data_IF_302678683633
#
_entry.id   IF_302678683633
#
_cell.length_a   1.000
_cell.length_b   1.000
_cell.length_c   1.000
_cell.angle_alpha   90.00
_cell.angle_beta   90.00
_cell.angle_gamma   90.00
#
_symmetry.space_group_name_H-M   'P 1'
#
loop_
_entity.id
_entity.type
_entity.pdbx_description
1 polymer ?
#
# COMPACT_ATOMS: atom_id res chain seq x y z
N UNK A 1 2.46 -15.92 -2.66
CA UNK A 1 2.87 -14.40 -2.58
C UNK A 1 1.53 -13.39 -3.05
N UNK A 2 1.71 -12.26 -2.59
CA UNK A 2 0.64 -11.72 -2.90
C UNK A 2 1.03 -10.55 -3.37
N UNK A 3 0.08 -9.82 -4.54
CA UNK A 3 0.34 -8.34 -5.18
C UNK A 3 -1.44 -7.78 -5.10
N UNK A 4 -0.59 -6.36 -4.37
CA UNK A 4 -1.72 -5.29 -4.50
C UNK A 4 -1.12 -4.21 -4.94
N UNK A 5 -1.92 -3.83 -5.29
CA UNK A 5 -1.90 -2.24 -5.99
C UNK A 5 -2.96 -1.33 -5.11
N UNK A 6 -2.64 -0.49 -4.71
CA UNK A 6 -2.98 0.93 -3.94
C UNK A 6 -2.97 2.11 -4.80
N UNK A 7 -4.20 3.11 -4.80
CA UNK A 7 -4.22 4.19 -5.32
C UNK A 7 -4.53 5.27 -3.86
N UNK A 8 -3.77 6.58 -4.11
CA UNK A 8 -3.54 7.13 -2.73
C UNK A 8 -3.89 8.69 -3.42
N UNK A 9 -4.04 9.32 -3.22
CA UNK A 9 -4.44 10.73 -3.54
C UNK A 9 -3.21 11.99 -2.77
N UNK A 10 -2.54 11.37 -1.68
CA UNK A 10 -1.65 12.45 -1.48
C UNK A 10 -0.22 11.75 -0.90
N UNK A 11 1.04 11.83 -0.75
CA UNK A 11 2.15 11.65 -0.55
C UNK A 11 2.73 10.93 0.74
N UNK A 12 1.31 11.85 2.01
CA UNK A 12 1.43 11.57 3.32
C UNK A 12 0.49 10.51 3.39
N UNK A 13 -0.45 9.41 2.70
CA UNK A 13 -1.32 8.53 2.74
C UNK A 13 -0.16 7.65 1.68
N UNK A 14 0.28 7.75 0.98
CA UNK A 14 1.48 7.01 0.49
C UNK A 14 2.08 6.10 1.52
N UNK A 15 2.97 7.08 1.73
CA UNK A 15 3.87 6.93 3.04
C UNK A 15 3.17 6.54 4.74
N UNK A 16 2.27 6.56 4.84
CA UNK A 16 1.07 6.66 5.91
C UNK A 16 0.90 4.67 5.46
N UNK A 17 0.86 3.86 3.89
CA UNK A 17 0.45 3.23 3.72
C UNK A 17 1.53 2.00 3.61
N UNK A 18 2.58 2.56 3.33
CA UNK A 18 4.06 1.99 3.53
C UNK A 18 4.49 1.57 4.74
N UNK A 19 4.39 2.62 5.69
CA UNK A 19 4.29 1.91 7.24
C UNK A 19 3.36 1.43 7.64
N UNK A 20 1.91 1.20 7.59
CA UNK A 20 1.32 0.45 8.27
C UNK A 20 1.56 -0.83 7.61
N UNK A 21 1.61 -0.75 6.20
CA UNK A 21 1.82 -2.08 5.77
C UNK A 21 3.56 -3.33 6.71
N UNK A 22 4.28 -2.44 6.94
CA UNK A 22 5.77 -2.81 7.14
C UNK A 22 5.95 -2.90 8.82
N UNK A 23 5.30 -1.78 9.73
CA UNK A 23 5.61 -1.49 10.64
C UNK A 23 4.00 -2.57 11.38
N UNK A 24 2.80 -2.21 11.27
CA UNK A 24 1.99 -2.48 11.66
C UNK A 24 1.57 -3.76 11.28
N UNK A 25 1.29 -4.12 9.95
CA UNK A 25 1.36 -5.52 9.27
C UNK A 25 2.10 -6.73 9.33
N UNK A 26 3.42 -5.99 9.94
CA UNK A 26 4.57 -6.88 9.28
C UNK A 26 4.94 -7.13 8.29
N UNK A 27 4.73 -7.00 6.94
CA UNK A 27 4.64 -7.55 5.82
C UNK A 27 6.24 -7.24 5.42
N UNK A 28 6.88 -8.18 5.07
CA UNK A 28 8.47 -8.26 4.53
C UNK A 28 7.99 -8.49 2.94
N UNK A 29 8.54 -7.50 2.03
CA UNK A 29 8.51 -7.62 0.44
C UNK A 29 8.95 -6.14 0.44
N UNK A 30 8.33 -6.04 -1.41
CA UNK A 30 8.81 -5.14 -1.75
C UNK A 30 7.77 -3.73 -2.70
N UNK A 31 7.84 -2.40 -1.93
CA UNK A 31 7.15 -1.72 -2.08
C UNK A 31 7.51 -0.57 -2.92
N UNK A 32 6.63 -0.50 -4.27
CA UNK A 32 7.08 0.57 -4.78
C UNK A 32 5.66 1.83 -4.66
N UNK A 33 6.48 2.99 -4.75
CA UNK A 33 5.96 4.09 -4.66
C UNK A 33 5.88 4.49 -6.17
N UNK A 34 4.65 4.88 -6.68
CA UNK A 34 5.01 5.61 -8.33
C UNK A 34 4.16 6.72 -8.22
N UNK A 35 4.59 7.82 -8.41
CA UNK A 35 3.92 9.29 -8.61
C UNK A 35 2.64 9.07 -10.04
N UNK A 36 2.34 9.42 -9.82
CA UNK A 36 0.89 9.60 -10.97
C UNK A 36 0.96 11.05 -11.04
N UNK A 37 0.48 11.79 -12.42
CA UNK A 37 -0.37 13.13 -12.61
C UNK A 37 -1.39 13.74 -11.02
N UNK A 38 -1.85 14.89 -11.06
CA UNK A 38 -2.78 15.64 -10.31
C UNK A 38 -2.28 15.14 -8.89
N UNK A 39 -0.93 14.73 -8.52
CA UNK A 39 -0.82 14.30 -6.97
C UNK A 39 -1.11 13.50 -6.50
N UNK A 40 -1.45 12.28 -7.16
CA UNK A 40 -1.97 11.22 -7.20
C UNK A 40 -0.40 9.61 -7.30
N UNK A 41 -0.57 9.07 -6.12
CA UNK A 41 0.32 8.03 -6.41
C UNK A 41 -0.24 6.74 -6.40
N UNK A 42 0.15 5.88 -6.72
CA UNK A 42 0.03 4.70 -6.92
C UNK A 42 1.11 3.75 -5.83
N UNK A 43 1.17 2.83 -5.20
CA UNK A 43 1.63 2.02 -4.42
C UNK A 43 1.50 0.36 -4.83
N UNK A 44 2.42 0.04 -5.59
CA UNK A 44 2.60 -1.79 -5.85
C UNK A 44 3.42 -2.55 -4.37
N UNK A 45 2.85 -3.26 -3.84
CA UNK A 45 3.13 -3.96 -3.23
C UNK A 45 3.16 -5.60 -3.04
N UNK A 46 4.55 -6.17 -2.89
CA UNK A 46 4.63 -7.51 -3.27
C UNK A 46 4.48 -7.97 -1.65
N UNK A 47 3.69 -8.68 -1.25
CA UNK A 47 3.74 -8.96 0.16
C UNK A 47 4.09 -10.80 -0.10
N UNK A 48 5.05 -11.08 1.05
CA UNK A 48 5.24 -12.13 1.03
C UNK A 48 4.44 -13.48 1.55
N UNK A 49 3.65 -12.40 2.60
CA UNK A 49 1.88 -13.16 3.32
C UNK A 49 0.55 -11.99 2.91
N UNK A 50 -0.05 -13.31 2.81
CA UNK A 50 -1.23 -13.00 2.56
C UNK A 50 -2.10 -11.72 3.47
N UNK A 51 -2.64 -10.87 3.36
CA UNK A 51 -3.59 -10.05 4.06
C UNK A 51 -5.01 -10.14 3.96
N UNK A 52 -5.14 -9.99 5.14
CA UNK A 52 -6.40 -10.69 4.90
C UNK A 52 -7.53 -9.23 4.80
N UNK A 53 -9.02 -9.45 4.18
CA UNK A 53 -9.44 -8.19 3.83
C UNK A 53 -10.12 -7.10 4.72
N UNK A 54 -10.13 -7.84 6.29
CA UNK A 54 -10.32 -6.75 7.29
C UNK A 54 -8.74 -5.94 7.57
N UNK A 55 -7.66 -6.20 6.47
CA UNK A 55 -6.15 -5.27 7.17
C UNK A 55 -6.32 -4.65 6.02
N UNK A 56 -6.41 -5.04 4.76
CA UNK A 56 -6.70 -4.06 3.62
C UNK A 56 -7.64 -2.82 3.85
N UNK A 57 -8.91 -3.29 4.14
CA UNK A 57 -9.61 -2.05 4.18
C UNK A 57 -9.27 -1.28 5.14
N UNK A 58 -8.23 -1.22 6.11
CA UNK A 58 -7.39 -0.68 7.20
C UNK A 58 -6.55 0.59 6.56
N UNK A 59 -6.23 0.05 5.25
CA UNK A 59 -5.27 1.18 4.54
C UNK A 59 -5.61 1.93 4.19
N UNK A 60 -4.62 3.20 3.86
CA UNK A 60 -5.28 4.07 3.47
C UNK A 60 -4.99 4.31 1.54
N UNK A 61 -6.46 4.87 0.76
CA UNK A 61 -6.52 4.84 -0.99
C UNK A 61 -6.70 3.17 -0.73
N UNK A 62 -7.40 3.19 -2.52
CA UNK A 62 -7.82 2.29 -2.69
C UNK A 62 -7.77 0.72 -3.39
N UNK A 63 -7.70 0.01 -3.20
CA UNK A 63 -6.97 -1.18 -3.81
C UNK A 63 -7.95 -1.26 -4.97
N UNK A 64 -6.54 -1.07 -6.14
CA UNK A 64 -7.08 -1.58 -7.43
C UNK A 64 -6.66 -2.32 -8.22
#
# INVERSE_FOLDING_TARGET
MQHLTFSVDSRDAAIALKDMIWDQFGVRGEVELIPQEHEKYRVNVISEKTLSTSQLEKLPGKLV
#
